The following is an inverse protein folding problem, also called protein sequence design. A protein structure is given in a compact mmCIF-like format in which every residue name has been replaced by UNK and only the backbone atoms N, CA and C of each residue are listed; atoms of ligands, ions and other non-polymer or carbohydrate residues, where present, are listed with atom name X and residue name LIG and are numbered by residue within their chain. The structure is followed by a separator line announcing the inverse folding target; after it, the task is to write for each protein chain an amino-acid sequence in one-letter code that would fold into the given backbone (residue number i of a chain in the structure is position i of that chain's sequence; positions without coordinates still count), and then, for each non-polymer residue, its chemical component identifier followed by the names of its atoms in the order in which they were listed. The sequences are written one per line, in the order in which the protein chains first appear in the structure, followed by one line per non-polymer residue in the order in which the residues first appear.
data_IF_504894638594
#
_entry.id   IF_504894638594
#
_cell.length_a   1.000
_cell.length_b   1.000
_cell.length_c   1.000
_cell.angle_alpha   90.00
_cell.angle_beta   90.00
_cell.angle_gamma   90.00
#
_symmetry.space_group_name_H-M   'P 1'
#
loop_
_entity.id
_entity.type
_entity.pdbx_description
1 polymer ?
#
# COMPACT_ATOMS: atom_id res chain seq x y z
N UNK A 1 -26.12 6.80 -9.75
CA UNK A 1 -24.87 7.65 -8.91
C UNK A 1 -23.32 7.43 -8.98
N UNK A 2 -22.57 7.74 -10.05
CA UNK A 2 -21.21 7.19 -10.52
C UNK A 2 -20.37 8.22 -10.27
N UNK A 3 -19.25 7.14 -9.29
CA UNK A 3 -18.75 7.74 -8.22
C UNK A 3 -17.03 7.43 -9.25
N UNK A 4 -16.15 8.88 -9.44
CA UNK A 4 -14.81 8.58 -9.52
C UNK A 4 -13.99 8.07 -8.63
N UNK A 5 -13.37 7.06 -8.49
CA UNK A 5 -12.45 6.75 -7.09
C UNK A 5 -10.86 6.77 -7.69
N UNK A 6 -10.66 7.40 -6.99
CA UNK A 6 -9.25 7.67 -7.12
C UNK A 6 -7.94 7.28 -6.05
N UNK A 7 -7.17 6.51 -6.60
CA UNK A 7 -6.26 5.64 -5.49
C UNK A 7 -4.49 6.46 -5.35
N UNK A 8 -4.53 7.30 -4.48
CA UNK A 8 -3.31 7.89 -4.98
C UNK A 8 -1.87 7.18 -4.15
N UNK A 9 -1.58 6.69 -4.49
CA UNK A 9 -0.48 5.92 -4.54
C UNK A 9 0.98 6.53 -4.36
N UNK A 10 2.10 6.16 -3.85
CA UNK A 10 3.57 6.40 -3.91
C UNK A 10 3.33 6.28 -5.36
N UNK A 11 3.58 5.42 -6.10
CA UNK A 11 4.14 5.04 -7.13
C UNK A 11 3.26 5.25 -8.75
N UNK A 12 1.77 4.64 -8.45
CA UNK A 12 0.83 5.43 -9.24
C UNK A 12 -0.40 5.80 -8.43
N UNK A 13 -1.13 6.41 -9.94
CA UNK A 13 -2.18 7.01 -9.00
C UNK A 13 -3.19 6.11 -9.79
N UNK A 14 -4.17 5.21 -9.23
CA UNK A 14 -5.08 4.18 -10.13
C UNK A 14 -6.51 4.77 -9.90
N UNK A 15 -7.54 4.67 -11.37
CA UNK A 15 -8.53 5.39 -11.02
C UNK A 15 -9.79 4.65 -11.76
N UNK A 16 -10.46 4.43 -11.55
CA UNK A 16 -11.69 3.71 -11.31
C UNK A 16 -13.15 4.26 -11.37
N UNK A 17 -14.28 4.04 -12.35
CA UNK A 17 -15.73 4.61 -12.21
C UNK A 17 -16.54 3.52 -11.81
N UNK A 18 -17.23 3.99 -10.61
CA UNK A 18 -17.75 3.23 -10.61
C UNK A 18 -19.84 3.55 -10.11
N UNK A 19 -20.26 2.70 -10.93
CA UNK A 19 -21.58 3.35 -10.76
C UNK A 19 -22.75 2.44 -9.59
N UNK A 20 -22.62 3.15 -8.65
CA UNK A 20 -23.45 2.53 -7.73
C UNK A 20 -24.71 1.92 -7.34
N UNK A 21 -25.72 2.43 -8.51
CA UNK A 21 -27.38 1.87 -8.89
C UNK A 21 -26.84 0.97 -9.21
N UNK A 22 -25.86 0.50 -10.39
CA UNK A 22 -25.65 -0.98 -11.55
C UNK A 22 -24.73 -1.50 -10.64
N UNK A 23 -24.46 -1.24 -9.41
CA UNK A 23 -22.83 -2.13 -8.80
C UNK A 23 -22.10 -2.58 -9.98
N UNK A 24 -21.87 -1.96 -10.82
CA UNK A 24 -21.42 -1.77 -11.83
C UNK A 24 -20.06 -1.26 -12.31
N UNK A 25 -18.58 -1.65 -11.68
CA UNK A 25 -17.30 -1.23 -12.50
C UNK A 25 -16.86 -0.87 -13.70
N UNK A 26 -16.35 0.01 -14.65
CA UNK A 26 -16.04 0.57 -15.96
C UNK A 26 -14.98 1.43 -15.32
N UNK A 27 -14.10 1.42 -16.72
CA UNK A 27 -13.60 2.52 -16.81
C UNK A 27 -12.59 2.80 -15.96
N UNK A 28 -11.34 1.89 -16.04
CA UNK A 28 -10.14 2.87 -15.25
C UNK A 28 -9.31 2.94 -16.10
N UNK A 29 -7.82 3.60 -15.59
CA UNK A 29 -6.66 3.72 -15.73
C UNK A 29 -5.84 3.67 -14.79
N UNK A 30 -4.41 3.73 -15.05
CA UNK A 30 -3.17 3.73 -14.11
C UNK A 30 -2.65 5.28 -14.93
N UNK A 31 -1.97 6.25 -13.80
CA UNK A 31 -1.00 6.75 -14.43
C UNK A 31 0.45 6.86 -13.47
N UNK A 32 1.75 7.51 -13.98
CA UNK A 32 2.46 7.26 -12.70
C UNK A 32 2.31 8.61 -11.68
N UNK A 33 2.76 8.20 -10.56
CA UNK A 33 2.51 8.98 -9.07
C UNK A 33 3.70 10.07 -9.46
N UNK A 34 3.28 11.49 -9.19
CA UNK A 34 4.40 12.52 -9.37
C UNK A 34 5.40 12.05 -7.96
N UNK A 35 4.85 11.91 -6.82
CA UNK A 35 5.55 10.97 -5.85
C UNK A 35 6.65 10.19 -5.93
N UNK A 36 6.48 9.33 -7.22
CA UNK A 36 7.74 8.37 -7.62
C UNK A 36 9.23 9.11 -7.41
N UNK A 37 9.43 9.85 -8.12
CA UNK A 37 10.76 10.91 -8.34
C UNK A 37 11.15 11.82 -6.86
N UNK A 38 9.77 12.51 -6.62
CA UNK A 38 9.83 13.71 -5.69
C UNK A 38 8.94 13.25 -4.41
N UNK A 39 9.28 13.64 -3.54
CA UNK A 39 8.91 13.45 -1.74
C UNK A 39 8.06 14.92 -1.99
N UNK A 40 8.23 15.87 -2.57
CA UNK A 40 6.66 17.00 -2.43
C UNK A 40 6.34 17.68 -3.43
N UNK A 41 5.17 18.17 -3.80
CA UNK A 41 4.38 18.20 -5.20
C UNK A 41 3.93 19.76 -4.41
N UNK A 42 4.09 20.77 -5.51
CA UNK A 42 2.98 22.34 -5.23
C UNK A 42 1.84 21.69 -5.76
N UNK A 43 1.10 22.33 -4.86
CA UNK A 43 -0.47 22.38 -4.89
C UNK A 43 -0.88 22.60 -6.32
N UNK A 44 -0.47 23.74 -6.92
CA UNK A 44 -0.94 23.55 -8.55
C UNK A 44 -0.94 22.39 -9.29
N UNK A 45 -0.09 21.72 -9.20
CA UNK A 45 0.12 20.55 -9.73
C UNK A 45 -0.38 19.63 -9.75
N UNK A 46 -1.14 19.44 -8.33
CA UNK A 46 -1.87 18.68 -7.72
C UNK A 46 -3.41 19.00 -8.54
N UNK A 47 -3.66 19.93 -8.72
CA UNK A 47 -4.85 20.15 -9.42
C UNK A 47 -5.07 19.80 -10.53
N UNK A 48 -3.49 20.19 -11.21
CA UNK A 48 -3.41 19.99 -12.79
C UNK A 48 -4.05 18.56 -13.15
N UNK A 49 -2.90 17.58 -12.52
CA UNK A 49 -3.16 16.51 -12.18
C UNK A 49 -4.75 15.89 -12.01
N UNK A 50 -5.20 16.56 -10.93
CA UNK A 50 -7.02 16.05 -10.76
C UNK A 50 -7.81 16.63 -11.84
N UNK A 51 -7.36 17.81 -12.70
CA UNK A 51 -8.16 18.00 -13.68
C UNK A 51 -7.83 17.42 -14.77
N UNK A 52 -6.74 16.88 -15.13
CA UNK A 52 -6.74 15.67 -16.46
C UNK A 52 -7.02 14.25 -16.05
N UNK A 53 -7.17 13.95 -14.84
CA UNK A 53 -7.98 12.48 -14.38
C UNK A 53 -9.43 13.32 -15.19
N UNK A 54 -10.04 13.64 -14.53
CA UNK A 54 -11.71 14.38 -14.55
C UNK A 54 -11.85 14.62 -16.20
N UNK A 55 -10.99 15.20 -16.48
CA UNK A 55 -11.17 15.45 -18.18
C UNK A 55 -11.46 14.03 -18.43
N UNK A 56 -10.47 12.78 -18.67
CA UNK A 56 -10.90 11.79 -18.87
C UNK A 56 -12.13 10.65 -19.13
N UNK A 57 -12.72 11.72 -18.38
CA UNK A 57 -14.06 10.93 -17.37
C UNK A 57 -15.32 11.86 -18.13
N UNK A 58 -14.93 13.12 -18.46
CA UNK A 58 -15.74 14.68 -18.80
C UNK A 58 -16.84 13.63 -19.60
N UNK A 59 -17.51 12.66 -20.10
CA UNK A 59 -18.28 12.09 -21.12
C UNK A 59 -19.07 11.16 -20.16
N UNK A 60 -18.50 11.02 -18.73
CA UNK A 60 -19.03 9.90 -18.17
C UNK A 60 -20.16 10.21 -17.22
N UNK A 61 -20.72 11.46 -17.20
CA UNK A 61 -21.66 11.99 -16.07
C UNK A 61 -21.28 11.84 -14.31
N UNK A 62 -19.94 11.97 -13.90
CA UNK A 62 -19.36 11.83 -12.54
C UNK A 62 -20.38 12.83 -11.86
N UNK A 63 -21.07 12.15 -10.61
CA UNK A 63 -21.93 12.85 -9.75
C UNK A 63 -21.04 13.07 -8.22
N UNK A 64 -19.76 12.37 -8.17
CA UNK A 64 -18.93 12.79 -7.05
C UNK A 64 -17.24 11.65 -7.50
N UNK A 65 -16.53 12.82 -6.77
CA UNK A 65 -15.05 12.37 -6.63
C UNK A 65 -14.82 11.93 -5.36
N UNK A 66 -14.01 10.63 -5.62
CA UNK A 66 -13.53 9.74 -3.67
C UNK A 66 -12.65 9.77 -3.56
N UNK A 67 -11.29 10.13 -2.87
CA UNK A 67 -9.91 10.03 -3.35
C UNK A 67 -9.31 9.31 -2.07
N UNK A 68 -8.62 8.40 -2.40
CA UNK A 68 -8.31 7.64 -1.35
C UNK A 68 -6.57 7.46 -1.27
N UNK A 69 -5.33 7.72 -0.11
CA UNK A 69 -4.31 8.15 -0.16
C UNK A 69 -3.59 7.40 1.31
N UNK A 70 -3.14 7.11 1.29
CA UNK A 70 -1.99 7.08 3.07
C UNK A 70 -2.50 7.95 3.68
N UNK A 71 -2.54 7.12 4.88
CA UNK A 71 -2.69 7.97 6.11
C UNK A 71 -1.74 8.98 6.40
N UNK A 72 -2.00 10.33 6.94
CA UNK A 72 -0.87 11.27 6.94
C UNK A 72 -0.27 11.76 6.04
N UNK A 73 -0.87 11.57 4.44
CA UNK A 73 -0.49 11.96 3.21
C UNK A 73 -1.00 13.63 3.66
N UNK A 74 0.36 14.60 3.75
CA UNK A 74 -0.04 15.89 4.41
C UNK A 74 -0.11 16.79 3.35
N UNK A 75 0.12 18.33 3.80
CA UNK A 75 -0.12 19.16 2.96
C UNK A 75 1.46 19.98 3.76
N UNK A 76 2.05 20.53 3.13
CA UNK A 76 3.09 21.65 3.38
C UNK A 76 2.53 22.76 4.24
N UNK A 77 3.54 23.94 4.99
CA UNK A 77 2.83 25.07 5.51
C UNK A 77 2.59 26.27 4.46
N UNK A 78 2.55 25.88 3.26
CA UNK A 78 2.85 26.83 2.12
C UNK A 78 2.15 25.97 1.17
N UNK A 79 2.60 26.47 -0.30
CA UNK A 79 1.75 25.40 -1.64
C UNK A 79 2.21 24.41 -1.71
N UNK A 80 2.66 23.45 -0.95
CA UNK A 80 3.63 22.63 -0.86
C UNK A 80 2.58 20.90 -0.02
N UNK A 81 2.38 20.00 -0.79
CA UNK A 81 2.11 18.43 -0.87
C UNK A 81 3.46 17.22 -0.25
N UNK A 82 2.81 16.31 0.49
CA UNK A 82 3.87 15.27 0.71
C UNK A 82 3.74 14.15 1.03
N UNK A 83 4.43 13.38 0.39
CA UNK A 83 4.18 12.14 1.38
C UNK A 83 5.36 11.88 2.72
N UNK A 84 4.44 11.75 3.68
CA UNK A 84 4.88 11.96 5.12
C UNK A 84 6.39 10.89 5.26
N UNK A 85 6.66 10.39 4.33
CA UNK A 85 7.87 8.88 4.90
C UNK A 85 8.86 9.09 3.95
N UNK A 86 8.59 10.10 2.64
CA UNK A 86 9.99 10.63 2.08
C UNK A 86 10.18 11.66 2.20
N UNK A 87 9.90 13.10 3.20
CA UNK A 87 10.42 13.89 3.70
C UNK A 87 11.62 13.81 4.70
N UNK A 88 12.71 14.18 4.42
CA UNK A 88 13.60 14.08 5.93
C UNK A 88 13.12 15.20 6.70
N UNK A 89 12.57 16.36 6.31
CA UNK A 89 12.90 17.56 7.79
C UNK A 89 11.06 17.81 7.56
N UNK A 90 10.68 16.50 8.50
CA UNK A 90 9.04 16.72 8.92
C UNK A 90 8.95 18.30 9.45
N UNK A 91 9.21 19.17 10.13
CA UNK A 91 8.84 20.12 10.69
C UNK A 91 8.47 21.38 10.09
N UNK A 92 8.58 21.29 8.46
CA UNK A 92 7.94 22.04 7.69
C UNK A 92 7.11 21.81 7.04
N UNK A 93 6.31 20.58 7.79
CA UNK A 93 5.18 20.04 7.23
C UNK A 93 4.27 19.46 7.99
N UNK A 94 2.86 19.43 7.90
CA UNK A 94 2.01 18.82 8.39
C UNK A 94 1.47 17.42 8.33
N UNK A 95 1.00 16.86 8.82
CA UNK A 95 0.59 15.72 8.49
C UNK A 95 -0.67 15.34 9.29
N UNK A 96 -1.63 16.29 8.97
CA UNK A 96 -2.49 16.34 9.36
C UNK A 96 -4.21 16.26 8.75
N UNK A 97 -3.79 15.32 7.26
CA UNK A 97 -4.87 15.53 6.24
C UNK A 97 -4.15 14.50 5.36
N UNK A 98 -5.17 14.32 4.23
CA UNK A 98 -5.01 13.31 3.10
C UNK A 98 -4.68 14.33 2.00
N UNK A 99 -3.34 13.86 1.10
CA UNK A 99 -3.25 14.66 -0.04
C UNK A 99 -4.34 15.10 -0.97
N UNK A 100 -5.53 14.99 -1.11
CA UNK A 100 -6.55 15.58 -1.89
C UNK A 100 -7.19 16.87 -0.57
N UNK A 101 -7.23 16.28 0.69
CA UNK A 101 -7.91 17.43 2.16
C UNK A 101 -7.03 18.78 1.62
N UNK A 102 -5.77 18.98 1.59
CA UNK A 102 -4.73 19.85 1.17
C UNK A 102 -5.31 21.09 0.14
N UNK A 103 -5.91 20.30 -0.96
CA UNK A 103 -7.03 21.35 -1.80
C UNK A 103 -8.11 22.20 -1.02
N UNK A 104 -8.42 21.61 -0.33
CA UNK A 104 -9.85 22.36 0.45
C UNK A 104 -9.43 22.78 2.22
N UNK A 105 -7.75 22.72 2.61
CA UNK A 105 -7.20 22.76 3.77
C UNK A 105 -7.87 24.62 3.79
N UNK A 106 -8.55 24.91 5.00
CA UNK A 106 -8.86 25.96 6.16
C UNK A 106 -8.57 25.72 7.48
N UNK A 107 -8.11 26.20 8.46
CA UNK A 107 -7.83 26.19 9.86
C UNK A 107 -9.26 26.02 10.13
N UNK A 108 -10.20 26.71 9.69
CA UNK A 108 -11.52 26.10 10.17
C UNK A 108 -12.16 24.91 10.07
N UNK A 109 -12.29 24.30 8.81
CA UNK A 109 -11.97 22.69 8.63
C UNK A 109 -11.01 21.82 8.69
N UNK A 110 -10.11 22.16 9.35
CA UNK A 110 -9.27 21.29 9.77
C UNK A 110 -9.57 20.12 10.37
N UNK A 111 -10.58 20.02 10.93
CA UNK A 111 -11.43 19.06 12.12
C UNK A 111 -11.86 18.13 10.75
N UNK A 112 -12.23 18.72 9.62
CA UNK A 112 -13.12 17.69 8.82
C UNK A 112 -12.33 16.45 7.99
N UNK A 113 -11.06 17.38 8.16
CA UNK A 113 -9.75 16.26 7.38
C UNK A 113 -9.21 15.62 7.85
N UNK A 114 -9.58 15.32 9.60
CA UNK A 114 -8.70 14.40 10.12
C UNK A 114 -9.61 13.34 10.59
N UNK A 115 -8.75 12.27 10.34
CA UNK A 115 -8.67 10.39 10.56
C UNK A 115 -10.11 9.86 10.31
N UNK A 116 -10.15 9.72 8.82
CA UNK A 116 -10.80 8.41 8.35
C UNK A 116 -10.85 6.92 8.26
N UNK A 117 -9.45 6.78 8.70
CA UNK A 117 -8.66 5.77 9.63
C UNK A 117 -9.31 5.21 11.02
N UNK A 118 -9.91 5.98 12.13
CA UNK A 118 -10.18 5.36 13.03
C UNK A 118 -11.39 4.80 12.89
N UNK A 119 -11.68 3.82 13.52
CA UNK A 119 -13.09 2.95 13.82
C UNK A 119 -14.51 3.81 14.17
N UNK A 120 -15.06 3.86 13.38
CA UNK A 120 -16.06 5.56 13.93
C UNK A 120 -16.24 6.01 13.14
N UNK A 121 -15.52 5.66 11.72
CA UNK A 121 -15.52 6.60 10.64
C UNK A 121 -17.28 6.70 9.74
N UNK A 122 -17.41 8.54 10.65
CA UNK A 122 -18.65 9.41 10.51
C UNK A 122 -19.52 9.51 9.15
N UNK A 123 -18.95 8.48 7.93
CA UNK A 123 -19.22 8.87 6.65
C UNK A 123 -18.21 9.65 5.89
N UNK A 124 -18.55 9.67 4.56
CA UNK A 124 -18.10 10.66 3.49
C UNK A 124 -18.52 12.27 3.51
N UNK A 125 -17.84 13.14 3.85
CA UNK A 125 -18.48 14.51 3.97
C UNK A 125 -17.89 15.47 2.26
N UNK A 126 -19.15 15.76 2.21
CA UNK A 126 -17.75 16.82 0.74
C UNK A 126 -17.15 18.13 1.12
N UNK A 127 -15.94 18.12 0.58
CA UNK A 127 -15.48 18.90 1.05
C UNK A 127 -15.35 19.95 0.12
N UNK A 128 -15.75 19.57 -0.78
CA UNK A 128 -15.56 21.21 -1.90
C UNK A 128 -15.82 20.27 -2.85
N UNK A 129 -16.22 21.28 -4.30
CA UNK A 129 -16.20 20.44 -5.64
C UNK A 129 -14.87 21.04 -6.74
N UNK A 130 -14.69 20.02 -7.73
CA UNK A 130 -13.55 20.65 -8.75
C UNK A 130 -14.70 20.33 -10.02
N UNK A 131 -14.70 21.38 -10.77
CA UNK A 131 -15.30 21.73 -12.67
C UNK A 131 -16.81 21.07 -11.78
N UNK A 132 -17.57 21.63 -10.76
CA UNK A 132 -19.11 21.59 -10.29
C UNK A 132 -19.00 19.61 -10.01
N UNK A 133 -18.17 18.93 -9.92
CA UNK A 133 -18.34 17.65 -9.49
C UNK A 133 -17.76 17.65 -8.17
N UNK A 134 -18.67 17.49 -6.54
CA UNK A 134 -18.76 17.17 -5.15
C UNK A 134 -16.77 16.66 -5.17
N UNK A 135 -16.22 16.85 -4.53
CA UNK A 135 -15.07 16.06 -4.16
C UNK A 135 -14.96 15.23 -2.18
N UNK A 136 -15.38 14.36 -2.08
CA UNK A 136 -15.56 13.69 -0.97
C UNK A 136 -14.42 14.00 -0.19
N UNK A 137 -14.78 13.64 1.50
CA UNK A 137 -13.32 13.70 2.11
C UNK A 137 -12.46 12.09 1.74
N UNK A 138 -11.34 12.12 1.93
CA UNK A 138 -10.43 11.03 1.52
C UNK A 138 -10.48 9.85 1.90
N UNK A 139 -10.17 8.65 1.97
CA UNK A 139 -10.22 7.12 2.57
C UNK A 139 -8.83 7.09 2.20
N UNK A 140 -8.40 6.68 3.87
CA UNK A 140 -7.03 5.70 4.12
C UNK A 140 -6.96 4.43 3.02
N UNK A 141 -5.70 3.96 2.65
CA UNK A 141 -5.39 2.77 1.74
C UNK A 141 -5.73 1.75 2.44
N UNK A 142 -5.10 1.79 3.63
CA UNK A 142 -5.39 0.56 4.72
C UNK A 142 -6.58 0.35 4.82
N UNK A 143 -7.15 1.46 5.54
CA UNK A 143 -8.73 1.26 5.89
C UNK A 143 -9.50 0.74 4.93
N UNK A 144 -9.21 1.14 3.48
CA UNK A 144 -10.33 0.65 2.73
C UNK A 144 -9.48 -1.16 2.38
N UNK A 145 -8.39 -1.48 2.07
CA UNK A 145 -8.09 -3.03 2.25
C UNK A 145 -8.82 -3.00 3.38
N UNK A 146 -8.82 -3.01 4.48
CA UNK A 146 -9.33 -3.86 6.00
C UNK A 146 -10.53 -3.79 5.34
N UNK A 147 -11.37 -2.87 5.00
CA UNK A 147 -13.17 -3.22 4.59
C UNK A 147 -13.36 -3.81 3.46
N UNK A 148 -12.45 -3.81 2.51
CA UNK A 148 -12.47 -5.35 1.86
C UNK A 148 -12.54 -6.75 1.91
N UNK A 149 -12.20 -6.68 3.20
CA UNK A 149 -12.42 -8.15 3.95
C UNK A 149 -12.84 -8.17 5.39
N UNK A 150 -13.89 -9.14 5.32
CA UNK A 150 -14.27 -9.58 6.66
C UNK A 150 -13.13 -10.32 8.12
N UNK A 151 -12.47 -9.59 8.06
CA UNK A 151 -11.51 -10.16 9.67
C UNK A 151 -12.37 -9.97 10.55
N UNK A 152 -11.83 -11.14 11.76
CA UNK A 152 -12.40 -11.61 12.68
C UNK A 152 -10.34 -11.69 13.73
N UNK A 153 -10.93 -12.04 14.83
CA UNK A 153 -9.61 -12.60 15.47
C UNK A 153 -8.73 -13.47 15.35
N UNK A 154 -9.01 -14.16 14.34
CA UNK A 154 -8.15 -15.35 13.88
C UNK A 154 -7.91 -15.02 12.58
N UNK A 155 -8.44 -13.76 11.44
CA UNK A 155 -8.07 -13.61 10.44
C UNK A 155 -7.29 -11.87 10.22
N UNK A 156 -6.02 -12.28 9.68
CA UNK A 156 -5.52 -11.23 9.00
C UNK A 156 -5.05 -10.89 7.49
N UNK A 157 -4.65 -9.64 7.47
CA UNK A 157 -4.64 -9.45 5.82
C UNK A 157 -2.94 -8.92 5.82
N UNK A 158 -2.35 -9.47 5.13
CA UNK A 158 -0.59 -9.26 4.96
C UNK A 158 -0.92 -8.66 3.56
N UNK A 159 -0.42 -7.68 3.51
CA UNK A 159 -0.54 -6.77 2.08
C UNK A 159 1.16 -6.45 2.18
N UNK A 160 1.41 -7.02 1.37
CA UNK A 160 2.67 -7.02 0.85
C UNK A 160 3.25 -5.87 -0.16
N UNK A 161 3.16 -4.77 0.00
CA UNK A 161 3.81 -3.55 -0.79
C UNK A 161 4.74 -3.07 -0.60
N UNK A 162 5.11 -2.05 -1.16
CA UNK A 162 6.26 -0.75 -0.70
C UNK A 162 6.94 -0.77 0.78
N UNK A 163 5.28 -0.72 1.73
CA UNK A 163 5.15 -0.53 2.69
C UNK A 163 4.62 -2.05 3.19
N UNK A 164 4.87 -2.68 3.98
CA UNK A 164 4.19 -3.91 4.12
C UNK A 164 3.51 -4.02 5.55
N UNK A 165 2.31 -4.75 5.99
CA UNK A 165 1.29 -4.72 6.97
C UNK A 165 0.60 -5.66 7.25
N UNK A 166 0.74 -6.31 8.18
CA UNK A 166 -0.05 -7.17 8.79
C UNK A 166 -1.30 -6.41 9.56
N UNK A 167 -2.57 -6.78 9.01
CA UNK A 167 -4.55 -6.18 9.43
C UNK A 167 -5.09 -7.18 10.06
N UNK A 168 -4.77 -6.80 11.27
CA UNK A 168 -5.20 -7.83 12.05
C UNK A 168 -6.93 -6.61 12.85
N UNK A 169 -7.98 -7.53 13.31
CA UNK A 169 -8.83 -6.14 13.74
C UNK A 169 -8.88 -5.37 14.39
N UNK A 170 -8.07 -5.58 15.46
CA UNK A 170 -7.88 -4.20 16.63
C UNK A 170 -6.41 -3.97 16.11
N UNK A 171 -5.67 -4.40 15.68
CA UNK A 171 -4.35 -3.96 15.02
C UNK A 171 -3.63 -4.00 14.11
N UNK A 172 -2.75 -2.91 13.45
CA UNK A 172 -2.18 -3.04 12.55
C UNK A 172 -0.41 -3.12 12.77
N UNK A 173 0.08 -3.59 12.38
CA UNK A 173 1.39 -3.77 12.53
C UNK A 173 2.15 -4.05 11.20
N UNK A 174 2.92 -2.44 10.96
CA UNK A 174 3.26 -1.97 9.80
C UNK A 174 5.13 -2.54 9.68
N UNK A 175 5.70 -2.86 8.82
CA UNK A 175 7.14 -2.95 8.84
C UNK A 175 8.00 -2.35 7.62
N UNK A 176 8.46 -1.58 8.46
CA UNK A 176 9.81 -0.80 6.66
C UNK A 176 10.58 -1.20 6.10
N UNK A 177 10.87 -2.68 6.44
CA UNK A 177 12.14 -3.21 5.56
C UNK A 177 11.09 -4.41 5.65
N UNK A 178 10.43 -4.22 3.46
CA UNK A 178 9.35 -4.85 3.11
C UNK A 178 9.91 -4.67 1.53
N UNK A 179 8.77 -4.55 1.03
CA UNK A 179 9.07 -4.28 -0.62
C UNK A 179 10.05 -2.98 -0.64
N UNK A 180 10.14 -2.45 0.13
CA UNK A 180 11.50 -1.21 -0.06
C UNK A 180 12.50 -1.37 0.38
N UNK A 181 12.80 -2.67 0.91
CA UNK A 181 14.26 -3.20 1.12
C UNK A 181 14.46 -4.28 0.16
N UNK A 182 13.45 -4.68 -0.79
CA UNK A 182 13.53 -5.15 -1.20
C UNK A 182 13.83 -5.03 -2.64
N UNK A 183 13.41 -3.54 -3.05
CA UNK A 183 14.00 -2.94 -3.92
C UNK A 183 15.22 -2.60 -3.85
N UNK A 184 16.18 -2.53 -2.66
CA UNK A 184 17.65 -1.98 -2.51
C UNK A 184 18.22 -3.19 -3.38
N UNK A 185 17.53 -4.34 -3.00
CA UNK A 185 18.26 -5.79 -3.64
C UNK A 185 18.45 -6.01 -4.97
N UNK A 186 17.30 -5.32 -5.39
CA UNK A 186 16.73 -5.64 -7.02
C UNK A 186 17.34 -4.43 -7.72
N UNK A 187 17.68 -2.91 -6.97
CA UNK A 187 18.45 -1.64 -7.79
C UNK A 187 19.58 -2.74 -7.82
N UNK A 188 20.53 -3.37 -6.92
CA UNK A 188 21.82 -3.88 -6.85
C UNK A 188 21.68 -5.29 -8.15
N UNK A 189 21.02 -6.06 -7.82
CA UNK A 189 20.35 -7.26 -9.06
C UNK A 189 20.20 -6.63 -10.34
N UNK A 190 19.77 -5.33 -10.76
CA UNK A 190 19.72 -5.07 -11.64
C UNK A 190 20.57 -4.35 -12.41
N UNK A 191 21.81 -3.58 -12.01
CA UNK A 191 23.30 -3.59 -12.55
C UNK A 191 24.26 -4.82 -12.90
N UNK A 192 23.32 -6.01 -12.39
CA UNK A 192 24.09 -7.41 -13.12
C UNK A 192 23.37 -8.18 -13.66
N UNK A 193 22.21 -7.45 -14.69
CA UNK A 193 20.94 -7.80 -15.19
C UNK A 193 20.55 -8.83 -14.77
N UNK A 194 20.07 -9.20 -13.55
CA UNK A 194 19.44 -9.97 -12.89
C UNK A 194 17.73 -8.98 -12.47
N UNK A 195 16.53 -9.65 -13.01
CA UNK A 195 15.47 -9.27 -12.50
C UNK A 195 15.12 -9.93 -11.09
N UNK A 196 15.37 -9.47 -10.12
CA UNK A 196 14.71 -10.00 -8.80
C UNK A 196 13.63 -10.86 -8.55
N UNK A 197 12.47 -9.93 -9.05
CA UNK A 197 11.07 -10.33 -9.20
C UNK A 197 10.99 -11.68 -10.38
N UNK A 198 10.80 -11.26 -11.34
CA UNK A 198 11.11 -12.95 -12.18
C UNK A 198 12.18 -13.72 -12.10
N UNK A 199 13.18 -12.89 -11.02
CA UNK A 199 13.81 -14.95 -10.47
C UNK A 199 12.84 -15.36 -9.38
N UNK A 200 12.50 -14.12 -8.44
CA UNK A 200 11.21 -14.85 -7.49
C UNK A 200 9.82 -16.08 -8.02
N UNK A 201 10.01 -15.53 -9.02
CA UNK A 201 9.25 -16.46 -9.66
C UNK A 201 9.36 -18.52 -10.21
N UNK A 202 10.54 -17.99 -10.14
CA UNK A 202 11.30 -19.49 -10.39
C UNK A 202 11.67 -20.50 -9.29
N UNK A 203 11.71 -19.64 -8.21
CA UNK A 203 12.03 -20.21 -7.10
C UNK A 203 10.80 -21.30 -6.19
N UNK A 204 11.28 -22.55 -5.37
CA UNK A 204 10.38 -23.53 -5.45
C UNK A 204 10.55 -23.63 -3.68
N UNK A 205 9.55 -24.09 -3.16
CA UNK A 205 10.00 -24.80 -1.76
C UNK A 205 11.13 -25.33 -1.84
N UNK A 206 11.74 -26.20 -2.37
CA UNK A 206 13.11 -26.93 -2.11
C UNK A 206 14.50 -25.77 -2.24
N UNK A 207 14.53 -25.02 -3.08
CA UNK A 207 15.05 -23.77 -2.87
C UNK A 207 14.75 -23.08 -1.46
N UNK A 208 13.58 -22.77 -0.92
CA UNK A 208 13.91 -22.13 0.64
C UNK A 208 14.15 -22.80 1.58
N UNK A 209 13.83 -24.81 1.08
CA UNK A 209 14.65 -25.16 2.33
C UNK A 209 15.97 -25.46 2.28
N UNK A 210 16.51 -25.88 1.03
CA UNK A 210 18.26 -25.04 0.73
C UNK A 210 19.20 -24.33 0.94
N UNK A 211 18.16 -22.87 1.14
CA UNK A 211 18.58 -22.03 1.63
C UNK A 211 19.23 -21.44 2.73
N UNK A 212 20.66 -21.51 2.43
CA UNK A 212 21.44 -21.23 3.79
C UNK A 212 22.07 -19.82 4.31
N UNK A 213 22.12 -18.81 3.69
CA UNK A 213 22.43 -17.38 4.14
C UNK A 213 21.27 -16.95 4.77
N UNK A 214 21.58 -15.70 5.85
CA UNK A 214 20.91 -14.96 6.85
C UNK A 214 20.63 -13.63 6.68
N UNK A 215 19.54 -13.02 6.09
CA UNK A 215 19.55 -12.05 5.68
C UNK A 215 18.88 -10.85 7.13
N UNK A 216 19.43 -9.87 7.34
CA UNK A 216 18.61 -8.88 8.10
C UNK A 216 18.41 -7.70 7.70
N UNK A 217 17.16 -7.64 7.04
CA UNK A 217 16.86 -6.90 6.29
C UNK A 217 16.37 -5.47 6.89
N UNK A 218 16.81 -5.58 8.25
CA UNK A 218 16.70 -3.98 8.90
C UNK A 218 17.77 -2.85 8.18
N UNK A 219 17.29 -2.37 7.53
CA UNK A 219 18.25 -1.86 6.38
C UNK A 219 17.43 0.10 6.41
N UNK A 220 16.04 0.30 7.29
CA UNK A 220 15.59 0.84 7.36
C UNK A 220 15.82 1.58 8.68
N UNK A 221 15.65 3.02 9.44
CA UNK A 221 14.99 3.12 10.41
C UNK A 221 13.48 2.89 10.70
N UNK A 222 13.44 2.72 11.95
CA UNK A 222 12.06 3.10 12.43
C UNK A 222 11.06 2.24 11.83
N UNK A 223 11.09 0.65 12.40
CA UNK A 223 10.22 -0.21 12.27
C UNK A 223 9.62 -0.54 13.56
N UNK A 224 8.76 -1.00 13.37
CA UNK A 224 7.72 -1.69 14.34
C UNK A 224 8.70 -2.68 15.89
N UNK A 225 9.34 -3.66 15.10
CA UNK A 225 10.47 -4.58 16.46
C UNK A 225 11.64 -4.39 15.98
N UNK A 226 11.84 -3.55 14.26
CA UNK A 226 13.34 -3.14 14.05
C UNK A 226 13.87 -2.37 14.14
N UNK A 227 14.70 -1.75 15.15
CA UNK A 227 15.55 -0.94 15.04
C UNK A 227 16.33 -0.62 14.12
N UNK A 228 17.43 0.28 13.23
CA UNK A 228 17.76 0.47 12.28
C UNK A 228 19.77 0.18 12.73
N UNK A 229 19.62 -0.99 13.07
CA UNK A 229 21.42 -1.24 13.29
C UNK A 229 22.18 -1.55 11.53
N UNK A 230 21.66 -1.04 10.84
CA UNK A 230 21.84 -1.46 9.32
C UNK A 230 21.95 -3.21 9.15
N UNK A 231 21.77 -3.41 7.74
CA UNK A 231 20.95 -5.08 7.09
C UNK A 231 22.63 -5.54 7.48
N UNK A 232 22.38 -6.76 7.07
CA UNK A 232 23.24 -7.77 7.65
C UNK A 232 23.56 -8.96 6.63
N UNK A 233 24.40 -10.05 6.16
CA UNK A 233 24.17 -11.13 5.55
C UNK A 233 25.15 -12.25 6.24
N UNK A 234 24.61 -12.73 6.90
CA UNK A 234 25.34 -13.75 7.53
C UNK A 234 25.63 -15.23 6.62
N UNK A 235 26.58 -16.03 7.43
CA UNK A 235 26.59 -17.52 7.34
C UNK A 235 27.14 -17.86 5.83
N UNK A 236 28.13 -16.87 4.92
CA UNK A 236 28.44 -16.80 4.21
C UNK A 236 29.59 -17.51 3.80
N UNK A 237 29.91 -18.67 3.14
CA UNK A 237 30.56 -19.21 2.45
C UNK A 237 31.51 -19.28 1.44
N UNK A 238 32.50 -20.15 0.67
CA UNK A 238 32.90 -19.80 -0.41
C UNK A 238 31.68 -20.94 -1.26
N UNK A 239 31.50 -21.80 -0.66
CA UNK A 239 30.55 -23.00 -1.39
C UNK A 239 29.28 -22.42 -1.82
N UNK A 240 28.64 -21.50 -0.55
CA UNK A 240 27.02 -21.15 -0.68
C UNK A 240 26.88 -19.55 -0.71
N UNK A 241 28.21 -18.78 -1.04
CA UNK A 241 27.45 -17.41 -2.16
C UNK A 241 27.75 -17.83 -3.11
N UNK A 242 26.36 -18.06 -4.01
CA UNK A 242 26.06 -17.75 -5.15
C UNK A 242 25.12 -17.37 -5.69
N UNK A 243 24.63 -17.00 -6.75
CA UNK A 243 23.43 -16.15 -6.99
C UNK A 243 21.86 -16.79 -6.16
N UNK A 244 22.23 -17.66 -6.50
CA UNK A 244 20.59 -18.83 -6.52
C UNK A 244 20.30 -18.73 -5.13
N UNK A 245 21.44 -19.38 -4.05
CA UNK A 245 21.50 -19.55 -2.30
C UNK A 245 21.20 -18.05 -2.04
N UNK A 246 21.90 -16.69 -2.87
CA UNK A 246 21.49 -15.43 -2.35
C UNK A 246 19.81 -14.93 -2.69
N UNK A 247 19.37 -15.42 -3.54
CA UNK A 247 18.36 -15.00 -4.43
C UNK A 247 17.10 -15.60 -3.08
N UNK A 248 16.78 -16.95 -3.05
CA UNK A 248 16.09 -17.94 -2.05
C UNK A 248 16.46 -17.31 -0.77
N UNK A 249 17.63 -17.70 -0.10
CA UNK A 249 17.78 -16.74 1.03
C UNK A 249 17.38 -15.67 1.57
N UNK A 250 17.25 -14.59 0.17
CA UNK A 250 16.34 -13.51 0.86
C UNK A 250 15.05 -13.19 0.56
N UNK A 251 14.58 -14.28 -0.29
CA UNK A 251 12.90 -14.30 -0.02
C UNK A 251 12.43 -15.01 1.19
N UNK A 252 13.36 -16.20 1.19
CA UNK A 252 12.84 -16.63 2.63
C UNK A 252 13.02 -15.71 4.14
N UNK A 253 14.25 -15.06 4.14
CA UNK A 253 14.29 -14.31 5.09
C UNK A 253 13.41 -12.99 5.49
N UNK A 254 12.95 -12.74 3.84
CA UNK A 254 12.07 -11.61 3.86
C UNK A 254 10.62 -12.18 4.34
N UNK A 255 10.17 -13.35 4.04
CA UNK A 255 8.99 -13.96 4.63
C UNK A 255 8.61 -14.20 6.00
N UNK A 256 9.80 -15.25 5.91
CA UNK A 256 10.14 -15.29 7.93
C UNK A 256 9.43 -14.34 8.74
N UNK A 257 10.07 -13.07 8.67
CA UNK A 257 9.82 -11.92 9.79
C UNK A 257 8.39 -11.91 9.83
N UNK A 258 7.35 -12.40 8.81
CA UNK A 258 6.13 -12.03 8.95
C UNK A 258 4.94 -13.39 9.51
N UNK A 259 5.79 -14.64 9.23
CA UNK A 259 6.00 -15.98 9.86
C UNK A 259 5.61 -16.08 11.35
N UNK A 260 7.04 -15.06 11.65
CA UNK A 260 7.18 -14.73 13.07
C UNK A 260 5.56 -14.67 13.88
N UNK A 261 5.27 -13.35 13.15
CA UNK A 261 4.04 -12.76 13.61
C UNK A 261 2.91 -13.13 13.59
N UNK A 262 2.64 -13.84 12.46
CA UNK A 262 0.91 -14.74 12.09
C UNK A 262 1.30 -15.93 13.69
N UNK A 263 2.45 -16.43 13.44
CA UNK A 263 2.58 -17.64 14.58
C UNK A 263 2.11 -17.03 16.24
N UNK A 264 2.58 -15.53 16.45
CA UNK A 264 2.43 -15.02 17.49
C UNK A 264 1.18 -14.88 18.04
N UNK A 265 0.11 -14.40 16.95
CA UNK A 265 -1.21 -14.06 16.66
C UNK A 265 -2.06 -15.11 16.98
N UNK A 266 -1.79 -16.42 16.41
CA UNK A 266 -2.03 -17.58 16.08
C UNK A 266 -3.51 -17.25 15.03
N UNK A 267 -3.10 -16.67 14.15
CA UNK A 267 -3.47 -16.47 13.01
C UNK A 267 -3.62 -17.51 12.22
N UNK A 268 -5.33 -18.09 12.01
CA UNK A 268 -5.84 -19.31 11.05
C UNK A 268 -5.84 -19.23 9.78
N UNK A 269 -6.22 -17.90 9.30
CA UNK A 269 -6.62 -17.33 8.25
C UNK A 269 -5.78 -16.03 7.35
N UNK A 270 -5.29 -16.33 6.50
CA UNK A 270 -4.44 -15.31 5.83
C UNK A 270 -5.26 -14.52 5.01
N UNK A 271 -5.73 -13.35 4.43
CA UNK A 271 -5.56 -12.69 3.08
C UNK A 271 -4.33 -12.12 2.69
N UNK A 272 -3.97 -12.63 1.77
CA UNK A 272 -2.63 -11.74 0.85
C UNK A 272 -3.10 -11.09 -0.23
N UNK A 273 -2.39 -10.14 -0.42
CA UNK A 273 -2.67 -8.72 -1.18
C UNK A 273 -1.78 -7.75 -1.17
N UNK A 274 -1.29 -7.07 -2.08
CA UNK A 274 -0.28 -6.11 -2.44
C UNK A 274 0.56 -6.85 -3.52
N UNK A 275 1.10 -5.61 -4.68
CA UNK A 275 1.91 -6.16 -5.68
C UNK A 275 3.36 -7.04 -5.62
N UNK A 276 3.58 -7.26 -4.39
CA UNK A 276 4.66 -8.20 -4.03
C UNK A 276 4.01 -9.89 -4.42
N UNK A 277 2.76 -10.09 -3.74
CA UNK A 277 2.01 -11.36 -3.69
C UNK A 277 1.77 -11.33 -5.51
N UNK A 278 1.81 -10.58 -5.86
CA UNK A 278 0.63 -11.02 -7.16
C UNK A 278 1.84 -11.36 -7.97
N UNK A 279 3.48 -10.59 -7.73
CA UNK A 279 4.50 -10.85 -8.21
C UNK A 279 4.95 -12.76 -8.15
N UNK A 280 4.78 -13.49 -6.73
CA UNK A 280 5.44 -14.48 -6.13
C UNK A 280 4.21 -15.43 -5.46
N UNK A 281 3.65 -16.12 -6.58
CA UNK A 281 2.77 -17.13 -5.76
C UNK A 281 3.22 -17.47 -4.55
N UNK A 282 4.44 -18.25 -4.55
CA UNK A 282 5.15 -18.65 -3.46
C UNK A 282 5.27 -18.66 -2.18
N UNK A 283 5.02 -17.05 -2.21
CA UNK A 283 5.08 -16.48 -0.57
C UNK A 283 3.45 -17.05 -0.20
N UNK A 284 2.18 -16.98 -0.74
CA UNK A 284 1.76 -17.79 0.02
C UNK A 284 1.82 -19.61 0.51
N UNK A 285 2.13 -20.18 -0.39
CA UNK A 285 2.61 -21.72 -0.09
C UNK A 285 3.26 -21.73 0.63
N UNK A 286 4.51 -21.06 0.88
CA UNK A 286 5.62 -20.91 1.99
C UNK A 286 4.94 -21.15 3.22
N UNK A 287 3.71 -19.76 3.79
CA UNK A 287 3.25 -19.58 4.37
C UNK A 287 2.42 -20.25 4.99
N UNK A 288 1.90 -21.37 4.50
CA UNK A 288 1.08 -22.51 4.39
C UNK A 288 1.31 -23.46 5.33
N UNK A 289 2.68 -23.35 4.39
CA UNK A 289 3.35 -24.60 4.53
C UNK A 289 4.38 -24.40 6.74
N UNK A 290 4.78 -23.22 6.56
CA UNK A 290 5.15 -22.83 8.45
C UNK A 290 3.83 -22.48 9.28
N UNK A 291 3.20 -22.17 8.68
CA UNK A 291 1.91 -21.58 9.92
C UNK A 291 0.88 -22.68 9.70
N UNK A 292 0.78 -23.29 9.40
CA UNK A 292 -0.66 -23.89 9.50
C UNK A 292 -1.90 -22.98 8.81
N UNK A 293 -1.64 -21.90 8.53
CA UNK A 293 -2.84 -21.33 8.16
C UNK A 293 -2.96 -21.24 6.70
N UNK A 294 -4.46 -20.81 6.50
CA UNK A 294 -5.14 -21.21 5.00
C UNK A 294 -4.83 -19.55 4.59
N UNK A 295 -4.48 -19.45 3.42
CA UNK A 295 -4.39 -18.40 2.69
C UNK A 295 -5.18 -18.35 1.48
N UNK A 296 -5.53 -17.10 1.30
CA UNK A 296 -6.21 -16.90 0.50
C UNK A 296 -5.62 -15.10 -0.23
N UNK A 297 -5.48 -15.56 -1.43
CA UNK A 297 -5.35 -14.31 -2.78
C UNK A 297 -6.40 -14.05 -3.39
N UNK A 298 -6.73 -12.95 -3.44
CA UNK A 298 -7.88 -12.63 -4.70
C UNK A 298 -6.59 -12.95 -6.02
N UNK A 299 -7.56 -13.40 -7.06
CA UNK A 299 -7.01 -13.47 -8.12
C UNK A 299 -7.82 -12.93 -9.11
N UNK A 300 -7.34 -11.83 -9.81
CA UNK A 300 -8.24 -11.70 -11.19
C UNK A 300 -9.19 -11.04 -10.43
N UNK A 301 -9.29 -9.07 -10.77
CA UNK A 301 -10.17 -8.59 -10.47
C UNK A 301 -9.41 -7.24 -9.80
N UNK A 302 -10.18 -6.26 -9.77
CA UNK A 302 -10.21 -5.25 -8.73
C UNK A 302 -9.14 -4.55 -7.43
N UNK A 303 -8.07 -3.93 -7.51
CA UNK A 303 -7.13 -3.47 -6.59
C UNK A 303 -8.36 -3.61 -4.82
N UNK A 304 -7.47 -4.37 -3.64
CA UNK A 304 -8.59 -4.73 -2.50
C UNK A 304 -8.71 -3.02 -1.97
N UNK A 305 -8.16 -2.09 -2.77
CA UNK A 305 -8.47 -0.20 -1.91
C UNK A 305 -9.79 -0.56 -2.52
N UNK A 306 -9.98 -0.44 -3.95
CA UNK A 306 -11.23 -0.09 -4.48
C UNK A 306 -12.46 -0.99 -4.17
N UNK A 307 -11.99 -1.97 -3.70
CA UNK A 307 -13.41 -2.65 -3.22
C UNK A 307 -13.33 -2.59 -1.98
N UNK A 308 -12.80 -2.15 -1.20
CA UNK A 308 -12.84 -1.85 0.09
C UNK A 308 -13.34 -0.36 -0.07
N UNK A 309 -13.25 0.64 -1.15
CA UNK A 309 -13.66 2.19 -1.45
C UNK A 309 -15.06 1.53 -1.41
N UNK A 310 -15.76 0.72 -2.34
CA UNK A 310 -17.09 0.55 -2.58
C UNK A 310 -17.78 0.03 -1.70
N UNK A 311 -17.08 -0.79 -0.91
CA UNK A 311 -17.91 -1.00 0.67
C UNK A 311 -18.13 -0.17 1.24
N UNK A 312 -17.74 1.18 1.44
CA UNK A 312 -17.88 2.13 2.47
C UNK A 312 -18.85 3.44 1.84
N UNK A 313 -18.50 3.13 0.57
CA UNK A 313 -19.61 4.45 -0.74
C UNK A 313 -21.17 3.33 0.00
N UNK A 314 -21.20 1.63 -0.42
CA UNK A 314 -22.50 1.57 -0.24
C UNK A 314 -23.05 1.31 1.19
N UNK A 315 -22.25 1.96 2.30
CA UNK A 315 -22.82 1.84 3.15
C UNK A 315 -23.00 3.19 4.03
N UNK A 316 -22.16 4.37 3.48
CA UNK A 316 -22.35 5.81 3.83
C UNK A 316 -22.92 6.82 2.52
N UNK A 317 -22.98 6.77 1.66
CA UNK A 317 -23.31 7.40 0.84
C UNK A 317 -25.04 6.72 -0.42
#
# INVERSE_FOLDING_TARGET
MKYLLIDFGASKIHTLLYDKKLDIISKGFKIESPFLKKSTLPLYKLKSILNDIIDKYSNDNVDGIIPCTILGGGWGLADDIYYSWKVKDKNKFTTKGCLISGLFFDEKNYHVHKHHDKEGYDGLKVLGNINNIPVYSSMGDTNCVKKSFNIDYQKAILNLGTGSQIIMKDKTISFIPSGRALNVFKNFLDNLGVDLFQYFSTLTLEDLKNSTLKFNLNIFPQSHKWKSEGGHILNITEDNFNLHNFISSLFKCYVDQYIEILNEYKITKIYLTGGINEKSPLIGEYIRKKTSSKTVSRTGGESDVFVGMINIINKHL
#
